data_IF_947538706395
#
_entry.id   IF_947538706395
#
_cell.length_a   1.000
_cell.length_b   1.000
_cell.length_c   1.000
_cell.angle_alpha   90.00
_cell.angle_beta   90.00
_cell.angle_gamma   90.00
#
_symmetry.space_group_name_H-M   'P 1'
#
loop_
_entity.id
_entity.type
_entity.pdbx_description
1 polymer ?
#
# COMPACT_ATOMS: atom_id res chain seq x y z
N UNK A 1 -3.33 7.27 -7.01
CA UNK A 1 -4.25 6.26 -6.21
C UNK A 1 -4.60 7.52 -4.98
N UNK A 2 -5.30 7.03 -5.00
CA UNK A 2 -6.68 8.00 -4.10
C UNK A 2 -7.15 6.64 -3.25
N UNK A 3 -7.83 7.42 -2.16
CA UNK A 3 -9.10 6.42 -1.34
C UNK A 3 -10.15 7.39 -0.93
N UNK A 4 -11.26 6.41 -0.60
CA UNK A 4 -12.48 7.10 0.20
C UNK A 4 -12.79 6.78 1.54
N UNK A 5 -13.61 7.45 2.29
CA UNK A 5 -13.52 7.33 3.71
C UNK A 5 -14.91 7.89 4.00
N UNK A 6 -15.36 7.97 5.07
CA UNK A 6 -16.34 8.16 5.71
C UNK A 6 -16.10 9.51 6.32
N UNK A 7 -16.74 9.81 6.09
CA UNK A 7 -16.42 11.26 6.91
C UNK A 7 -17.09 12.09 8.42
N UNK A 8 -18.38 11.45 8.88
CA UNK A 8 -19.93 12.09 9.49
C UNK A 8 -19.79 11.43 10.78
N UNK A 9 -19.80 10.13 10.90
CA UNK A 9 -19.87 9.08 12.06
C UNK A 9 -18.69 9.22 13.23
N UNK A 10 -18.92 9.16 14.40
CA UNK A 10 -18.50 9.38 15.45
C UNK A 10 -17.91 11.12 15.70
N UNK A 11 -17.69 11.64 14.55
CA UNK A 11 -17.01 12.74 14.79
C UNK A 11 -17.47 13.47 13.21
N UNK A 12 -17.19 15.34 13.40
CA UNK A 12 -17.35 15.75 12.29
C UNK A 12 -16.09 15.07 11.30
N UNK A 13 -15.48 14.35 11.54
CA UNK A 13 -14.40 14.06 10.45
C UNK A 13 -14.23 12.63 10.24
N UNK A 14 -15.22 11.65 10.51
CA UNK A 14 -15.40 10.62 10.26
C UNK A 14 -14.77 9.36 11.03
N UNK A 15 -13.95 9.84 12.14
CA UNK A 15 -13.09 9.09 12.95
C UNK A 15 -13.46 7.84 13.48
N UNK A 16 -15.04 7.88 14.07
CA UNK A 16 -15.63 7.09 14.17
C UNK A 16 -15.84 5.53 13.41
N UNK A 17 -16.12 5.71 12.10
CA UNK A 17 -16.09 4.59 10.96
C UNK A 17 -15.05 4.72 10.31
N UNK A 18 -14.01 5.47 10.08
CA UNK A 18 -13.10 5.13 9.39
C UNK A 18 -11.98 4.16 10.64
N UNK A 19 -12.02 4.41 11.87
CA UNK A 19 -11.94 3.16 13.10
C UNK A 19 -12.44 1.89 12.51
N UNK A 20 -13.38 1.72 11.85
CA UNK A 20 -14.24 0.73 12.02
C UNK A 20 -14.19 0.15 10.95
N UNK A 21 -13.64 0.70 9.50
CA UNK A 21 -13.10 0.12 8.21
C UNK A 21 -14.18 0.63 7.00
N UNK A 22 -14.58 2.07 7.13
CA UNK A 22 -15.35 2.68 5.93
C UNK A 22 -14.43 3.40 5.41
N UNK A 23 -13.31 2.76 4.91
CA UNK A 23 -12.33 3.14 3.78
C UNK A 23 -12.14 2.19 3.01
N UNK A 24 -11.96 2.81 1.67
CA UNK A 24 -11.57 1.69 0.34
C UNK A 24 -11.13 2.42 -0.99
N UNK A 25 -9.91 1.90 -1.77
CA UNK A 25 -9.19 2.56 -2.19
C UNK A 25 -9.49 2.91 -4.04
N UNK A 26 -9.08 4.15 -4.49
CA UNK A 26 -9.69 4.50 -5.72
C UNK A 26 -8.47 4.82 -5.97
N UNK A 27 -8.39 4.04 -8.11
CA UNK A 27 -7.04 4.12 -8.56
C UNK A 27 -8.14 4.42 -10.26
N UNK A 28 -7.68 6.20 -10.30
CA UNK A 28 -7.62 6.31 -11.82
C UNK A 28 -6.32 6.40 -12.52
N UNK A 29 -6.48 5.86 -13.63
CA UNK A 29 -5.46 5.54 -14.29
C UNK A 29 -5.39 6.42 -15.62
N UNK A 30 -4.26 7.29 -16.35
CA UNK A 30 -4.15 7.69 -17.19
C UNK A 30 -3.76 6.86 -18.61
N UNK A 31 -4.27 7.04 -19.54
CA UNK A 31 -4.11 6.69 -21.15
C UNK A 31 -2.82 6.09 -21.06
N UNK A 32 -2.30 4.87 -21.04
CA UNK A 32 -1.23 4.05 -21.44
C UNK A 32 -0.60 3.49 -20.15
N UNK A 33 -1.11 3.85 -18.92
CA UNK A 33 -1.00 3.28 -17.50
C UNK A 33 -0.81 1.66 -17.88
N UNK A 34 0.03 0.76 -17.08
CA UNK A 34 0.24 -0.43 -17.58
C UNK A 34 -0.74 -0.86 -16.19
N UNK A 35 -1.71 -2.33 -16.93
CA UNK A 35 -2.17 -2.81 -15.81
C UNK A 35 -1.97 -4.03 -15.27
N UNK A 36 -2.53 -4.48 -14.05
CA UNK A 36 -2.03 -5.65 -13.52
C UNK A 36 -2.44 -6.54 -13.59
N UNK A 37 -1.92 -7.84 -12.90
CA UNK A 37 -2.48 -9.22 -12.98
C UNK A 37 -3.61 -8.76 -11.77
N UNK A 38 -2.88 -8.19 -10.72
CA UNK A 38 -3.67 -8.55 -9.56
C UNK A 38 -3.50 -7.30 -8.65
N UNK A 39 -4.54 -6.61 -8.36
CA UNK A 39 -4.88 -5.20 -7.42
C UNK A 39 -4.77 -5.79 -5.92
N UNK A 40 -3.65 -5.33 -5.22
CA UNK A 40 -3.87 -5.50 -3.70
C UNK A 40 -4.01 -4.20 -2.67
N UNK A 41 -4.83 -4.32 -2.26
CA UNK A 41 -5.05 -3.17 -1.09
C UNK A 41 -4.76 -3.08 0.59
N UNK A 42 -3.51 -2.54 0.47
CA UNK A 42 -3.26 -2.46 2.49
C UNK A 42 -3.87 -1.09 2.44
N UNK A 43 -4.48 -1.08 3.63
CA UNK A 43 -5.22 -0.26 4.90
C UNK A 43 -3.76 -0.28 5.93
N UNK A 44 -3.66 0.62 6.42
CA UNK A 44 -2.53 0.54 8.03
C UNK A 44 -3.64 1.45 8.69
N UNK A 45 -4.61 0.66 9.46
CA UNK A 45 -5.55 1.71 10.27
C UNK A 45 -4.97 1.76 11.69
N UNK A 46 -4.36 2.41 12.25
CA UNK A 46 -3.93 2.54 13.32
C UNK A 46 -2.82 1.73 13.90
N UNK A 47 -3.36 0.24 14.68
CA UNK A 47 -2.27 -0.76 14.50
C UNK A 47 -3.21 -1.66 13.88
N UNK A 48 -4.04 -1.55 13.00
CA UNK A 48 -4.52 -3.11 12.35
C UNK A 48 -4.11 -3.01 10.66
N UNK A 49 -3.95 -3.86 9.78
CA UNK A 49 -4.05 -4.12 8.84
C UNK A 49 -5.50 -4.48 8.28
N UNK A 50 -6.00 -3.53 7.37
CA UNK A 50 -7.49 -4.40 6.72
C UNK A 50 -8.19 -4.25 8.09
N UNK A 51 -8.38 -3.68 8.72
CA UNK A 51 -9.00 -3.89 10.01
C UNK A 51 -8.83 -4.89 10.67
N UNK A 52 -7.99 -5.96 10.43
CA UNK A 52 -6.95 -7.55 10.88
C UNK A 52 -6.28 -7.50 12.45
N UNK A 53 -6.50 -7.79 13.13
CA UNK A 53 -5.46 -7.82 14.82
C UNK A 53 -4.10 -8.17 14.06
N UNK A 54 -3.68 -8.02 15.20
CA UNK A 54 -1.98 -8.46 14.74
C UNK A 54 -1.91 -9.97 14.91
N UNK A 55 -1.19 -10.29 13.68
CA UNK A 55 -0.60 -11.58 13.42
C UNK A 55 -1.70 -12.34 12.43
N UNK A 56 -2.63 -11.59 12.30
CA UNK A 56 -4.27 -12.16 11.49
C UNK A 56 -4.08 -11.13 10.14
N UNK A 57 -2.90 -10.68 9.71
CA UNK A 57 -2.86 -9.76 8.43
C UNK A 57 -3.61 -10.63 7.10
N UNK A 58 -3.88 -9.93 6.20
CA UNK A 58 -4.35 -10.27 4.97
C UNK A 58 -2.93 -11.48 4.10
N UNK A 59 -2.86 -12.59 3.52
CA UNK A 59 -1.98 -12.88 2.78
C UNK A 59 -1.98 -12.45 1.04
N UNK A 60 -1.25 -11.74 0.48
CA UNK A 60 -1.39 -11.88 -0.81
C UNK A 60 -0.47 -12.77 -2.13
N UNK A 61 -1.51 -13.88 -2.69
CA UNK A 61 -0.72 -14.93 -2.99
C UNK A 61 -0.54 -14.57 -4.48
N UNK A 62 0.56 -14.53 -5.21
CA UNK A 62 1.06 -14.06 -6.89
C UNK A 62 2.13 -15.54 -7.16
N UNK A 63 1.94 -15.55 -8.56
CA UNK A 63 3.33 -16.79 -9.37
C UNK A 63 4.21 -15.26 -9.66
N UNK A 64 5.25 -16.37 -9.24
CA UNK A 64 6.80 -15.38 -9.77
C UNK A 64 6.54 -14.92 -10.82
N UNK A 65 6.35 -13.35 -11.41
CA UNK A 65 6.21 -13.30 -12.87
C UNK A 65 5.18 -11.95 -13.27
N UNK A 66 4.26 -12.28 -12.18
CA UNK A 66 2.90 -11.89 -11.77
C UNK A 66 2.71 -9.91 -11.48
N UNK A 67 2.40 -9.23 -12.12
CA UNK A 67 2.45 -7.87 -11.89
C UNK A 67 1.81 -7.35 -10.92
N UNK A 68 1.71 -6.91 -9.34
CA UNK A 68 0.91 -6.69 -8.85
C UNK A 68 1.12 -5.32 -8.53
N UNK A 69 -0.49 -4.54 -8.39
CA UNK A 69 -0.32 -3.17 -7.97
C UNK A 69 -1.36 -2.94 -6.33
N UNK A 70 -0.19 -2.91 -5.83
CA UNK A 70 -0.32 -2.47 -4.78
C UNK A 70 -1.10 -1.15 -4.00
N UNK A 71 -2.15 -0.44 -4.06
CA UNK A 71 -2.78 0.10 -3.24
C UNK A 71 -2.64 0.58 -1.51
N UNK A 72 -1.35 1.30 -1.14
CA UNK A 72 -1.46 1.54 0.10
C UNK A 72 -2.03 2.99 1.12
N UNK A 73 -2.83 3.20 1.68
CA UNK A 73 -3.18 4.04 2.87
C UNK A 73 -3.39 3.83 4.17
N UNK A 74 -2.63 4.95 4.90
CA UNK A 74 -2.78 5.24 5.72
C UNK A 74 -3.86 5.95 6.70
N UNK A 75 -4.32 5.29 7.87
CA UNK A 75 -5.89 5.86 8.95
C UNK A 75 -5.71 5.84 10.22
N UNK A 76 -6.06 6.59 10.74
CA UNK A 76 -6.46 6.72 12.17
C UNK A 76 -4.92 7.61 12.73
N UNK A 77 -4.37 7.80 13.69
CA UNK A 77 -3.71 8.42 14.65
C UNK A 77 -1.77 8.54 14.61
N UNK A 78 -1.82 7.46 14.18
CA UNK A 78 -0.66 6.61 13.79
C UNK A 78 0.04 6.86 12.83
N UNK A 79 1.52 7.81 13.03
CA UNK A 79 3.14 7.53 11.44
C UNK A 79 3.35 6.09 11.46
N UNK A 80 3.38 5.99 9.99
CA UNK A 80 3.72 4.23 10.06
C UNK A 80 5.10 4.60 8.68
N UNK A 81 5.98 3.56 8.72
CA UNK A 81 6.79 2.52 7.17
C UNK A 81 6.59 1.52 6.70
N UNK A 82 5.64 1.62 5.95
CA UNK A 82 5.31 0.50 5.07
C UNK A 82 6.54 -0.16 4.18
N UNK A 83 6.63 -1.39 4.52
CA UNK A 83 7.93 -2.19 3.89
C UNK A 83 7.56 -3.25 3.45
N UNK A 84 8.05 -3.93 2.37
CA UNK A 84 7.70 -5.00 1.49
C UNK A 84 9.30 -5.67 1.27
N UNK A 85 9.26 -6.99 1.80
CA UNK A 85 10.86 -7.93 1.64
C UNK A 85 11.15 -8.24 0.35
N UNK A 86 12.01 -8.33 -0.35
CA UNK A 86 13.02 -8.56 -1.65
C UNK A 86 12.11 -7.96 -2.77
N UNK A 87 11.39 -7.13 -2.78
CA UNK A 87 10.41 -6.53 -3.77
C UNK A 87 11.18 -4.54 -3.51
N UNK A 88 11.26 -3.61 -4.30
CA UNK A 88 11.01 -2.67 -4.42
C UNK A 88 10.35 -1.49 -5.58
N UNK A 89 10.26 -0.67 -4.90
CA UNK A 89 9.43 0.46 -6.74
C UNK A 89 10.14 1.88 -6.57
N UNK A 90 9.56 2.46 -7.51
CA UNK A 90 10.10 3.73 -8.05
C UNK A 90 9.09 4.60 -6.89
N UNK A 91 9.62 5.45 -5.97
CA UNK A 91 8.63 6.91 -5.68
C UNK A 91 7.99 7.72 -6.48
N UNK A 92 7.43 7.16 -6.72
CA UNK A 92 6.54 8.14 -7.65
C UNK A 92 4.97 7.81 -8.07
N UNK A 93 4.35 8.89 -9.24
CA UNK A 93 3.21 8.40 -9.66
C UNK A 93 2.55 6.66 -9.60
N UNK A 94 3.53 6.22 -10.00
CA UNK A 94 3.14 4.21 -10.81
C UNK A 94 3.92 3.45 -10.13
N UNK A 95 5.13 4.25 -8.84
CA UNK A 95 5.64 2.90 -8.65
C UNK A 95 6.95 2.22 -9.08
N UNK A 96 6.59 2.53 -10.86
CA UNK A 96 7.68 2.49 -12.12
C UNK A 96 8.59 3.57 -12.56
N UNK A 97 9.84 3.55 -12.74
CA UNK A 97 10.81 4.55 -13.59
C UNK A 97 9.68 4.52 -15.12
N UNK A 98 9.69 5.96 -15.18
CA UNK A 98 9.34 6.17 -16.56
C UNK A 98 10.33 6.23 -17.64
N UNK A 99 11.65 5.92 -16.97
CA UNK A 99 12.89 5.60 -18.26
C UNK A 99 14.16 5.86 -17.28
N UNK A 100 15.40 6.11 -18.47
CA UNK A 100 16.16 6.28 -17.71
C UNK A 100 16.77 7.58 -17.06
N UNK A 101 16.30 8.88 -17.19
CA UNK A 101 16.24 10.04 -16.99
C UNK A 101 15.22 10.37 -16.27
N UNK A 102 14.36 9.21 -15.62
CA UNK A 102 13.45 9.55 -13.99
C UNK A 102 14.16 9.54 -12.72
N UNK A 103 14.56 10.39 -12.23
CA UNK A 103 15.30 10.92 -10.90
C UNK A 103 14.23 10.43 -9.88
N UNK A 104 13.25 9.69 -9.91
CA UNK A 104 12.82 9.10 -8.84
C UNK A 104 13.12 7.82 -7.88
N UNK A 105 13.27 8.15 -6.27
CA UNK A 105 14.06 7.28 -5.59
C UNK A 105 13.39 5.98 -6.06
N UNK A 106 14.36 5.04 -5.99
CA UNK A 106 14.01 3.44 -5.73
C UNK A 106 14.56 3.35 -4.52
N UNK A 107 12.68 2.50 -3.42
CA UNK A 107 12.64 2.89 -2.48
C UNK A 107 12.02 1.22 -2.04
N UNK A 108 12.15 0.72 -0.73
CA UNK A 108 11.84 -0.68 -0.20
C UNK A 108 10.88 -0.24 1.00
N UNK A 109 10.87 1.12 1.24
CA UNK A 109 10.37 1.33 2.59
C UNK A 109 10.17 2.90 2.51
N UNK A 110 8.46 2.91 3.05
CA UNK A 110 8.02 4.37 3.00
C UNK A 110 7.13 4.80 4.07
N UNK A 111 7.60 6.28 4.48
CA UNK A 111 6.76 6.46 5.62
C UNK A 111 5.45 7.01 4.79
N UNK A 112 4.29 7.13 6.10
CA UNK A 112 2.77 7.78 5.52
C UNK A 112 2.26 8.15 6.78
N UNK A 113 1.26 8.40 6.48
CA UNK A 113 0.93 9.42 7.66
C UNK A 113 -0.75 9.41 7.73
N UNK A 114 -1.67 9.86 8.44
CA UNK A 114 -3.10 9.46 8.11
C UNK A 114 -3.82 10.35 7.63
N UNK A 115 -4.59 9.73 6.36
CA UNK A 115 -4.62 10.25 5.13
C UNK A 115 -3.78 10.14 3.76
N UNK A 116 -3.08 9.78 3.88
CA UNK A 116 -1.84 9.28 2.84
C UNK A 116 -2.49 8.13 1.94
N UNK A 117 -2.12 8.67 0.37
CA UNK A 117 -2.47 7.10 -0.26
C UNK A 117 -0.83 7.58 -1.01
N UNK A 118 -0.78 6.02 -1.61
CA UNK A 118 0.43 5.91 -2.97
C UNK A 118 -0.16 4.26 -3.60
N UNK A 119 0.21 4.22 -4.98
CA UNK A 119 0.42 3.20 -5.55
C UNK A 119 1.70 2.58 -5.69
N UNK A 120 1.80 1.31 -5.63
CA UNK A 120 3.03 0.67 -6.22
C UNK A 120 3.09 -0.50 -7.52
N UNK A 121 3.59 -0.95 -7.97
CA UNK A 121 3.55 -1.76 -9.07
C UNK A 121 5.03 -2.45 -8.85
N UNK A 122 4.93 -3.87 -8.33
CA UNK A 122 5.94 -4.81 -8.39
C UNK A 122 5.74 -5.91 -9.24
N UNK A 123 6.67 -6.46 -9.82
CA UNK A 123 6.85 -8.04 -10.46
C UNK A 123 7.11 -9.23 -9.73
N UNK A 124 6.40 -10.20 -9.08
CA UNK A 124 6.31 -10.93 -8.08
C UNK A 124 7.64 -11.62 -8.22
N UNK A 125 8.53 -11.58 -7.41
CA UNK A 125 9.93 -12.74 -7.05
C UNK A 125 10.95 -12.42 -8.04
N UNK A 126 10.92 -10.73 -8.90
CA UNK A 126 11.45 -10.79 -9.50
C UNK A 126 13.36 -10.40 -9.35
N UNK A 127 13.99 -10.91 -9.73
CA UNK A 127 15.65 -11.32 -8.96
C UNK A 127 15.74 -11.73 -7.63
N UNK A 128 14.52 -12.21 -7.02
CA UNK A 128 14.57 -12.63 -5.83
C UNK A 128 13.95 -14.16 -5.40
N UNK A 129 13.26 -14.59 -6.80
CA UNK A 129 12.37 -16.15 -6.78
C UNK A 129 11.50 -16.26 -5.35
N UNK A 130 10.73 -16.99 -5.41
CA UNK A 130 9.45 -17.49 -5.34
C UNK A 130 9.89 -17.88 -3.29
N UNK A 131 8.69 -17.10 -2.83
CA UNK A 131 9.10 -17.41 -1.37
C UNK A 131 7.91 -16.61 -0.56
N UNK A 132 7.91 -16.83 0.84
CA UNK A 132 6.87 -16.08 2.08
C UNK A 132 7.85 -14.69 1.92
N UNK A 133 7.59 -13.40 1.42
CA UNK A 133 8.20 -12.54 1.30
C UNK A 133 6.92 -11.72 2.19
N UNK A 134 7.51 -11.30 3.25
CA UNK A 134 6.97 -10.73 4.25
C UNK A 134 6.60 -8.78 3.73
N UNK A 135 5.15 -8.60 3.98
CA UNK A 135 5.06 -6.92 4.57
C UNK A 135 4.56 -6.30 5.56
N UNK A 136 5.35 -5.25 6.18
CA UNK A 136 5.10 -4.77 7.66
C UNK A 136 5.52 -3.26 7.68
N UNK A 137 5.14 -2.92 8.60
CA UNK A 137 5.32 -1.53 9.56
C UNK A 137 6.90 -1.57 10.11
N UNK A 138 7.51 -0.83 9.75
CA UNK A 138 8.84 -1.11 10.09
C UNK A 138 9.11 0.24 11.11
N UNK A 139 8.20 0.53 12.24
CA UNK A 139 8.25 1.48 13.30
C UNK A 139 7.96 -0.16 14.28
N UNK A 140 9.37 -0.21 14.74
CA UNK A 140 9.36 -1.71 15.56
C UNK A 140 8.52 -2.19 16.44
N UNK A 141 8.13 -1.11 17.50
CA UNK A 141 6.86 -1.69 18.11
C UNK A 141 5.99 -1.79 17.50
N UNK A 142 5.31 -1.70 16.30
CA UNK A 142 3.96 -1.88 15.43
C UNK A 142 3.62 -3.12 14.93
#
# INVERSE_FOLDING_TARGET
>A
YWHYHDHVVGTYHGTGDIRKGLYGPDVVRRKGDILPDQTCTVVINDMMINYKTAHNSVNFEATVGDRLDLVMITHGEYYHTFHIHGHRWADNRIGLLTGRDDPSRVIDNRISGPADSYGLQIIAGVRVGAGAWMYHCHVQSH
#
